data_IF_168237612858
#
_entry.id   IF_168237612858
#
_cell.length_a   1.000
_cell.length_b   1.000
_cell.length_c   1.000
_cell.angle_alpha   90.00
_cell.angle_beta   90.00
_cell.angle_gamma   90.00
#
_symmetry.space_group_name_H-M   'P 1'
#
loop_
_entity.id
_entity.type
_entity.pdbx_description
1 polymer ?
#
# COMPACT_ATOMS: atom_id res chain seq x y z
N UNK A 1 -51.03 54.19 -68.17
CA UNK A 1 -50.19 54.18 -68.36
C UNK A 1 -48.86 53.54 -67.13
N UNK A 2 -48.82 52.47 -67.94
CA UNK A 2 -47.34 52.36 -66.72
C UNK A 2 -46.84 50.85 -66.49
N UNK A 3 -45.82 50.30 -67.08
CA UNK A 3 -45.11 49.06 -66.95
C UNK A 3 -44.71 48.65 -66.00
N UNK A 4 -44.98 47.68 -65.42
CA UNK A 4 -44.29 47.10 -64.47
C UNK A 4 -43.60 46.12 -64.89
N UNK A 5 -42.17 46.24 -64.01
CA UNK A 5 -40.66 45.19 -64.29
C UNK A 5 -41.16 44.03 -63.37
N UNK A 6 -41.18 43.28 -64.06
CA UNK A 6 -41.01 41.65 -62.86
C UNK A 6 -39.94 41.51 -62.95
N UNK A 7 -38.99 41.41 -61.20
CA UNK A 7 -37.86 40.74 -61.13
C UNK A 7 -37.57 39.40 -60.70
N UNK A 8 -37.09 38.53 -61.27
CA UNK A 8 -36.90 36.87 -60.92
C UNK A 8 -35.68 36.76 -60.11
N UNK A 9 -36.39 35.91 -58.48
CA UNK A 9 -35.79 35.91 -57.49
C UNK A 9 -34.88 34.54 -57.78
N UNK A 10 -34.15 34.33 -58.21
CA UNK A 10 -32.74 33.76 -57.93
C UNK A 10 -32.89 32.82 -56.60
N UNK A 11 -33.35 31.44 -56.36
CA UNK A 11 -32.92 30.51 -54.94
C UNK A 11 -31.43 30.17 -55.11
N UNK A 12 -30.93 30.90 -54.27
CA UNK A 12 -29.36 29.71 -54.02
C UNK A 12 -29.58 29.19 -53.26
N UNK A 13 -29.45 27.75 -53.58
CA UNK A 13 -29.13 26.56 -52.41
C UNK A 13 -27.93 26.39 -51.77
N UNK A 14 -27.80 26.55 -50.51
CA UNK A 14 -26.51 26.60 -49.94
C UNK A 14 -26.52 25.00 -49.18
N UNK A 15 -26.11 24.36 -49.84
CA UNK A 15 -25.95 22.52 -49.52
C UNK A 15 -24.77 22.80 -48.10
N UNK A 16 -25.61 22.66 -46.98
CA UNK A 16 -24.46 22.65 -45.84
C UNK A 16 -23.88 21.29 -45.62
N UNK A 17 -22.91 20.63 -45.92
CA UNK A 17 -22.02 19.47 -45.82
C UNK A 17 -21.74 19.36 -44.14
N UNK A 18 -23.08 18.80 -43.50
CA UNK A 18 -22.59 17.97 -42.27
C UNK A 18 -21.20 17.32 -42.57
N UNK A 19 -19.90 17.24 -41.81
CA UNK A 19 -19.36 16.79 -41.58
C UNK A 19 -19.49 16.13 -40.30
N UNK A 20 -19.94 14.97 -40.17
CA UNK A 20 -19.91 13.91 -38.82
C UNK A 20 -18.48 13.80 -38.77
N UNK A 21 -18.28 14.18 -37.56
CA UNK A 21 -16.36 13.79 -36.88
C UNK A 21 -16.66 12.60 -35.94
N UNK A 22 -16.36 11.76 -36.69
CA UNK A 22 -16.79 10.51 -35.76
C UNK A 22 -15.39 10.55 -34.31
N UNK A 23 -15.81 11.08 -33.51
CA UNK A 23 -14.77 11.01 -32.60
C UNK A 23 -15.11 9.23 -32.39
N UNK A 24 -13.88 8.82 -32.33
CA UNK A 24 -13.81 7.29 -32.06
C UNK A 24 -13.11 7.92 -30.60
N UNK A 25 -13.89 7.26 -29.61
CA UNK A 25 -14.05 7.01 -28.46
C UNK A 25 -12.96 6.35 -28.29
N UNK A 26 -11.20 6.87 -27.84
CA UNK A 26 -10.68 5.91 -27.71
C UNK A 26 -11.17 5.70 -25.65
N UNK A 27 -11.51 4.20 -25.96
CA UNK A 27 -11.52 3.26 -24.76
C UNK A 27 -10.77 3.42 -23.47
N UNK A 28 -11.04 4.20 -22.47
CA UNK A 28 -9.65 3.90 -21.59
C UNK A 28 -9.28 3.27 -21.24
N UNK A 29 -8.31 3.05 -21.08
CA UNK A 29 -7.30 1.83 -20.84
C UNK A 29 -7.91 0.91 -19.55
N UNK A 30 -8.69 -0.29 -19.66
CA UNK A 30 -9.19 -1.29 -18.47
C UNK A 30 -7.79 -1.09 -17.68
N UNK A 31 -8.29 -0.73 -16.18
CA UNK A 31 -7.61 -0.67 -14.59
C UNK A 31 -7.58 -1.82 -14.74
N UNK A 32 -6.62 -2.49 -13.99
CA UNK A 32 -6.12 -3.82 -14.03
C UNK A 32 -5.90 -3.65 -12.07
N UNK A 33 -6.30 -4.65 -11.18
CA UNK A 33 -6.40 -4.65 -9.74
C UNK A 33 -5.26 -6.13 -9.52
N UNK A 34 -4.24 -5.52 -9.03
CA UNK A 34 -2.79 -6.26 -9.10
C UNK A 34 -2.65 -6.60 -7.63
N UNK A 35 -2.20 -7.77 -6.90
CA UNK A 35 -1.44 -7.92 -5.52
C UNK A 35 -0.36 -8.15 -6.09
N UNK A 36 0.94 -7.29 -5.40
CA UNK A 36 2.41 -7.74 -4.99
C UNK A 36 2.37 -8.47 -3.94
N UNK A 37 3.22 -9.35 -3.42
CA UNK A 37 3.43 -10.64 -2.70
C UNK A 37 4.80 -11.22 -2.33
N UNK A 38 5.09 -11.65 -1.92
CA UNK A 38 6.28 -12.46 -1.20
C UNK A 38 6.08 -13.51 -0.70
N UNK A 39 6.92 -14.68 -0.80
CA UNK A 39 7.59 -15.87 -0.24
C UNK A 39 8.15 -16.26 0.32
N UNK A 40 8.03 -17.41 1.31
CA UNK A 40 9.37 -18.30 2.17
C UNK A 40 10.36 -16.82 2.85
N UNK A 41 9.81 -16.41 3.50
CA UNK A 41 10.88 -14.73 4.18
C UNK A 41 11.12 -14.32 3.35
N UNK A 42 10.89 -13.56 1.94
CA UNK A 42 11.09 -13.06 0.75
C UNK A 42 12.48 -13.37 0.07
N UNK A 43 12.97 -14.80 0.22
CA UNK A 43 14.40 -15.58 -0.07
C UNK A 43 13.72 -15.70 -1.62
N UNK A 44 12.37 -15.98 -1.98
CA UNK A 44 12.22 -16.18 -4.02
C UNK A 44 12.07 -14.73 -4.54
N UNK A 45 11.92 -13.81 -3.79
CA UNK A 45 11.90 -12.52 -4.71
C UNK A 45 10.02 -12.23 -4.13
N UNK A 46 9.85 -11.02 -5.22
CA UNK A 46 8.62 -10.60 -5.65
C UNK A 46 7.76 -11.00 -6.46
N UNK A 47 6.18 -11.98 -6.06
CA UNK A 47 5.32 -12.24 -6.84
C UNK A 47 4.23 -11.40 -7.24
N UNK A 48 3.76 -11.26 -7.94
CA UNK A 48 2.30 -10.42 -8.92
C UNK A 48 1.13 -11.29 -8.63
N UNK A 49 0.25 -11.11 -8.58
CA UNK A 49 -1.27 -11.92 -8.73
C UNK A 49 -2.43 -10.59 -9.51
N UNK A 50 -2.90 -11.25 -10.26
CA UNK A 50 -4.40 -10.30 -10.69
C UNK A 50 -5.87 -11.38 -10.48
N UNK A 51 -6.99 -10.30 -9.98
CA UNK A 51 -8.39 -10.37 -10.25
C UNK A 51 -8.98 -10.01 -11.09
N UNK A 52 -10.06 -10.88 -11.77
CA UNK A 52 -11.09 -10.09 -12.36
C UNK A 52 -12.43 -9.82 -11.92
N UNK A 53 -12.72 -10.57 -10.61
CA UNK A 53 -13.59 -10.68 -10.05
C UNK A 53 -13.54 -9.96 -8.35
N UNK A 54 -12.73 -9.51 -8.29
CA UNK A 54 -11.90 -9.28 -7.17
C UNK A 54 -11.78 -10.40 -5.97
N UNK A 55 -12.31 -11.82 -6.22
CA UNK A 55 -11.87 -12.91 -5.37
C UNK A 55 -11.46 -13.72 -5.28
N UNK A 56 -10.83 -13.98 -6.43
CA UNK A 56 -9.55 -14.82 -6.70
C UNK A 56 -8.25 -14.01 -7.62
N UNK A 57 -7.35 -14.26 -7.03
CA UNK A 57 -6.19 -13.60 -7.15
C UNK A 57 -5.63 -15.06 -7.68
N UNK A 58 -5.44 -14.71 -9.37
CA UNK A 58 -4.67 -15.35 -10.01
C UNK A 58 -3.06 -15.19 -10.30
N UNK A 59 -2.21 -16.29 -10.11
CA UNK A 59 -0.52 -15.31 -10.25
C UNK A 59 0.14 -15.09 -11.56
N UNK A 60 0.34 -14.31 -12.20
CA UNK A 60 1.19 -13.93 -13.07
C UNK A 60 2.33 -14.04 -13.36
N UNK A 61 3.08 -14.58 -14.58
CA UNK A 61 4.47 -14.69 -14.95
C UNK A 61 4.77 -16.02 -14.32
N UNK A 62 3.71 -17.24 -14.97
CA UNK A 62 4.07 -18.22 -14.75
C UNK A 62 4.19 -18.36 -13.41
N UNK A 63 3.07 -18.06 -12.07
CA UNK A 63 3.84 -18.10 -10.54
C UNK A 63 5.22 -18.14 -10.29
N UNK A 64 6.33 -17.59 -11.36
CA UNK A 64 8.00 -16.80 -11.39
C UNK A 64 7.46 -15.94 -10.44
N UNK A 65 8.94 -15.46 -9.83
CA UNK A 65 9.26 -14.01 -8.90
C UNK A 65 8.82 -12.98 -10.44
N UNK A 66 8.64 -11.74 -10.15
CA UNK A 66 8.96 -10.38 -10.87
C UNK A 66 10.13 -9.83 -10.68
N UNK A 67 10.85 -10.07 -9.98
CA UNK A 67 11.68 -9.39 -9.07
C UNK A 67 12.77 -10.11 -8.00
N UNK A 68 13.72 -10.70 -8.30
CA UNK A 68 14.77 -11.31 -7.89
C UNK A 68 15.49 -10.31 -6.21
N UNK A 69 15.67 -10.73 -5.40
CA UNK A 69 16.32 -10.49 -4.13
C UNK A 69 18.01 -9.97 -4.88
N UNK A 70 18.19 -8.27 -4.72
CA UNK A 70 19.20 -8.18 -4.37
C UNK A 70 20.74 -8.68 -3.72
N UNK A 71 21.77 -9.16 -4.36
CA UNK A 71 22.95 -9.69 -3.65
C UNK A 71 23.89 -9.04 -2.83
N UNK A 72 22.44 -8.55 -2.03
CA UNK A 72 23.59 -7.43 -0.95
C UNK A 72 23.99 -8.07 0.27
N UNK A 73 24.88 -7.49 0.80
CA UNK A 73 25.53 -8.45 2.21
C UNK A 73 24.62 -7.85 3.66
N UNK A 74 23.91 -8.91 4.08
CA UNK A 74 23.30 -8.79 4.74
C UNK A 74 21.94 -8.08 4.54
N UNK A 75 21.82 -8.24 3.60
CA UNK A 75 19.86 -7.26 3.34
C UNK A 75 19.90 -7.87 1.54
N UNK A 76 19.21 -9.08 2.07
CA UNK A 76 19.19 -9.96 0.48
C UNK A 76 17.44 -10.64 0.61
N UNK A 77 17.11 -9.94 1.32
CA UNK A 77 15.65 -10.21 1.35
C UNK A 77 14.60 -9.01 0.52
N UNK A 78 13.14 -9.67 -0.09
CA UNK A 78 12.38 -8.78 -0.89
C UNK A 78 10.81 -9.20 0.17
N UNK A 79 11.27 -8.70 1.58
CA UNK A 79 9.74 -8.56 2.38
C UNK A 79 8.69 -7.78 2.19
N UNK A 80 7.59 -7.81 2.27
CA UNK A 80 6.49 -6.89 2.12
C UNK A 80 6.45 -5.80 1.38
N UNK A 81 6.66 -5.87 -0.01
CA UNK A 81 6.56 -5.46 -1.12
C UNK A 81 5.70 -4.83 -1.53
N UNK A 82 5.48 -2.74 -1.86
CA UNK A 82 4.96 -1.98 -1.86
C UNK A 82 5.04 -1.44 -3.10
N UNK A 83 4.06 -1.58 -4.04
CA UNK A 83 4.29 -1.26 -5.59
C UNK A 83 3.22 -0.14 -6.13
N UNK A 84 3.45 1.26 -6.07
CA UNK A 84 2.87 2.31 -6.61
C UNK A 84 3.00 2.32 -8.37
N UNK A 85 1.75 2.06 -8.81
CA UNK A 85 2.07 2.95 -10.63
C UNK A 85 1.57 4.40 -9.99
N UNK A 86 2.62 4.96 -10.96
CA UNK A 86 1.95 6.71 -11.12
C UNK A 86 3.03 7.05 -12.29
N UNK A 87 2.42 7.91 -13.21
CA UNK A 87 2.83 8.88 -14.59
C UNK A 87 3.76 7.91 -15.55
N UNK A 88 3.06 6.46 -15.38
CA UNK A 88 3.84 5.10 -16.73
C UNK A 88 5.16 4.74 -15.91
N UNK A 89 5.30 4.57 -14.60
CA UNK A 89 5.88 4.15 -13.82
C UNK A 89 5.72 3.41 -12.73
N UNK A 90 6.28 2.27 -12.46
CA UNK A 90 5.63 1.18 -10.89
C UNK A 90 7.24 1.27 -10.13
N UNK A 91 7.15 1.93 -8.86
CA UNK A 91 7.31 2.17 -7.83
C UNK A 91 7.43 1.24 -7.28
N UNK A 92 8.61 0.18 -6.58
CA UNK A 92 8.35 -0.38 -5.54
C UNK A 92 9.49 -0.69 -4.47
N UNK A 93 9.35 -0.89 -3.16
CA UNK A 93 10.17 -0.48 -2.24
C UNK A 93 9.60 -2.07 -1.13
N UNK A 94 10.78 -2.26 -0.22
CA UNK A 94 10.69 -3.45 0.33
C UNK A 94 11.57 -3.69 1.43
N UNK A 95 11.06 -4.57 2.02
CA UNK A 95 11.85 -4.93 3.53
C UNK A 95 13.06 -5.52 2.98
N UNK A 96 14.62 -5.28 3.48
CA UNK A 96 15.43 -5.92 2.84
C UNK A 96 15.85 -6.87 4.17
N UNK A 97 15.84 -7.35 4.83
CA UNK A 97 16.18 -8.20 5.82
C UNK A 97 15.40 -7.68 7.45
N UNK A 98 15.16 -8.79 8.35
CA UNK A 98 15.01 -8.63 9.73
C UNK A 98 15.79 -7.62 10.65
N UNK A 99 16.61 -7.30 10.24
CA UNK A 99 17.62 -6.17 10.62
C UNK A 99 17.94 -5.20 10.14
N UNK A 100 18.90 -3.97 10.58
CA UNK A 100 19.29 -3.49 9.48
C UNK A 100 18.54 -1.80 9.56
N UNK A 101 19.31 -0.85 8.62
CA UNK A 101 18.53 0.47 8.36
C UNK A 101 18.65 0.56 7.21
N UNK A 102 18.60 0.20 6.22
CA UNK A 102 17.91 0.37 5.01
C UNK A 102 16.42 -0.13 4.71
N UNK A 103 15.67 -0.33 3.18
CA UNK A 103 15.18 -0.12 2.41
C UNK A 103 15.33 -0.13 1.06
N UNK A 104 14.90 -1.63 0.56
CA UNK A 104 15.30 -1.31 -0.99
C UNK A 104 13.90 -0.62 -1.91
N UNK A 105 14.70 0.07 -2.96
CA UNK A 105 14.08 0.27 -4.08
C UNK A 105 14.33 -0.03 -5.53
N UNK A 106 12.97 -0.03 -6.37
CA UNK A 106 13.40 0.09 -7.23
C UNK A 106 11.89 0.50 -8.37
N UNK A 107 12.12 0.27 -9.84
CA UNK A 107 11.26 1.16 -10.86
C UNK A 107 11.27 0.40 -12.28
N UNK A 108 10.06 0.21 -12.40
CA UNK A 108 10.03 -0.77 -13.52
C UNK A 108 8.70 0.12 -14.74
N UNK A 109 8.82 0.17 -15.70
CA UNK A 109 7.36 0.53 -16.60
C UNK A 109 6.89 -0.99 -17.28
N UNK A 110 6.82 -1.71 -16.73
CA UNK A 110 6.45 -3.22 -17.44
C UNK A 110 6.21 -3.95 -16.30
N UNK A 111 6.90 -4.20 -15.09
CA UNK A 111 6.71 -4.95 -14.08
C UNK A 111 8.02 -6.04 -14.16
N UNK A 112 8.26 -6.12 -15.49
CA UNK A 112 9.63 -7.22 -15.83
C UNK A 112 10.68 -6.44 -16.11
N UNK A 113 10.86 -5.64 -16.11
CA UNK A 113 12.28 -5.11 -16.50
C UNK A 113 12.53 -4.22 -15.42
N UNK A 114 13.20 -3.89 -14.29
CA UNK A 114 13.57 -3.23 -13.26
C UNK A 114 14.94 -2.67 -13.38
N UNK A 115 15.10 -1.63 -12.72
CA UNK A 115 16.43 -0.76 -12.44
C UNK A 115 16.96 -1.33 -11.65
N UNK A 116 18.07 -0.89 -11.78
CA UNK A 116 19.05 -1.49 -10.70
C UNK A 116 18.72 -1.56 -9.30
N UNK A 117 18.57 -2.28 -8.42
CA UNK A 117 18.05 -2.25 -7.11
C UNK A 117 19.06 -1.22 -6.10
N UNK A 118 18.41 -0.18 -5.21
CA UNK A 118 19.25 0.89 -4.71
C UNK A 118 18.50 0.66 -3.45
N UNK A 119 19.73 0.79 -2.60
CA UNK A 119 19.64 0.76 -0.77
C UNK A 119 19.29 2.04 0.23
N UNK A 120 17.73 2.41 0.20
CA UNK A 120 17.56 3.45 0.53
C UNK A 120 17.89 3.90 2.37
N UNK A 121 19.11 4.51 2.69
CA UNK A 121 18.99 5.14 4.42
C UNK A 121 18.03 6.38 4.80
N UNK A 122 16.85 5.97 5.10
CA UNK A 122 16.17 6.95 5.58
C UNK A 122 16.64 7.56 7.20
N UNK A 123 17.68 6.64 7.86
CA UNK A 123 18.04 7.41 9.01
C UNK A 123 19.73 8.22 8.44
N UNK A 124 20.31 9.31 8.88
CA UNK A 124 21.45 9.16 8.73
C UNK A 124 22.49 8.66 9.56
N UNK A 125 23.85 8.27 8.39
CA UNK A 125 24.78 7.62 9.45
C UNK A 125 25.33 8.72 10.66
N UNK A 126 25.35 9.52 10.78
CA UNK A 126 25.82 10.99 11.65
C UNK A 126 24.75 10.60 13.22
N UNK A 127 24.06 10.16 12.99
CA UNK A 127 23.21 10.24 14.27
C UNK A 127 23.49 9.08 14.98
N UNK A 128 23.74 9.38 16.56
CA UNK A 128 24.19 8.80 17.99
C UNK A 128 23.18 7.31 17.59
N UNK A 129 23.90 6.59 18.22
CA UNK A 129 24.14 5.35 18.14
C UNK A 129 22.60 5.34 18.97
N UNK A 130 22.33 5.61 19.69
CA UNK A 130 20.97 5.28 20.27
C UNK A 130 20.07 5.60 19.41
N UNK A 131 19.90 6.44 18.71
CA UNK A 131 19.20 7.08 17.51
C UNK A 131 19.48 6.26 16.30
N UNK A 132 20.55 5.21 15.71
CA UNK A 132 20.36 4.78 14.79
C UNK A 132 19.35 3.39 15.30
N UNK A 133 18.70 3.16 13.58
CA UNK A 133 17.67 2.02 13.74
C UNK A 133 18.11 0.77 13.42
N UNK A 134 17.25 -0.15 14.62
CA UNK A 134 17.67 -1.75 14.65
C UNK A 134 16.97 -2.05 13.45
N UNK A 135 15.88 -1.94 12.66
CA UNK A 135 14.88 -2.04 11.89
C UNK A 135 14.64 -1.30 10.76
N UNK A 136 14.15 -1.69 9.79
CA UNK A 136 13.13 -0.83 8.58
C UNK A 136 12.42 -1.90 8.07
N UNK A 137 10.91 -1.54 8.59
CA UNK A 137 9.89 -2.58 7.77
C UNK A 137 8.99 -2.11 7.83
N UNK A 138 8.65 -2.90 6.85
CA UNK A 138 7.16 -3.00 5.96
C UNK A 138 7.22 -1.47 5.38
N UNK A 139 7.93 -1.19 4.02
CA UNK A 139 8.08 0.52 3.61
C UNK A 139 6.97 0.35 2.42
N UNK A 140 5.70 1.54 2.98
CA UNK A 140 4.83 1.68 2.06
C UNK A 140 5.00 3.32 1.34
N UNK A 141 4.70 3.17 -0.01
CA UNK A 141 4.69 4.34 -1.05
C UNK A 141 3.41 4.45 -1.12
N UNK A 142 3.89 6.14 -0.97
CA UNK A 142 2.56 6.56 -1.67
C UNK A 142 2.43 7.92 -2.14
N UNK A 143 1.54 8.67 -3.10
CA UNK A 143 1.66 9.62 -3.60
C UNK A 143 1.13 10.78 -3.16
N UNK A 144 1.80 11.90 -2.70
CA UNK A 144 0.95 13.19 -1.96
C UNK A 144 0.41 14.25 -3.15
N UNK A 145 -0.45 14.46 -3.60
CA UNK A 145 -1.42 15.18 -4.86
C UNK A 145 -1.27 16.42 -4.35
N UNK A 146 -0.67 16.40 -3.22
CA UNK A 146 -1.00 18.36 -2.64
C UNK A 146 0.95 18.65 -2.83
N UNK A 147 1.49 17.98 -2.35
CA UNK A 147 2.74 18.10 -2.42
C UNK A 147 4.19 18.23 -3.79
N UNK A 148 2.68 17.48 -4.73
CA UNK A 148 2.95 16.61 -5.14
C UNK A 148 4.53 15.69 -5.45
N UNK A 149 4.80 14.99 -4.40
CA UNK A 149 5.95 14.23 -4.25
C UNK A 149 5.54 13.00 -3.79
N UNK A 150 6.21 12.21 -3.72
CA UNK A 150 5.75 10.77 -2.53
C UNK A 150 6.55 10.73 -0.93
N UNK A 151 5.78 9.94 -1.07
CA UNK A 151 6.29 9.61 0.89
C UNK A 151 6.12 8.13 1.09
N UNK A 152 7.17 7.41 2.03
CA UNK A 152 7.29 6.03 2.34
C UNK A 152 7.02 6.06 3.64
N UNK A 153 5.92 5.29 4.51
CA UNK A 153 5.79 5.30 5.72
C UNK A 153 6.41 3.70 5.95
N UNK A 154 6.91 3.78 6.92
CA UNK A 154 7.88 2.13 7.91
C UNK A 154 8.11 1.80 8.87
N UNK A 155 8.32 0.76 9.64
CA UNK A 155 8.40 0.78 10.60
C UNK A 155 9.42 0.68 11.74
N UNK A 156 10.08 1.18 12.37
CA UNK A 156 11.67 0.89 12.93
C UNK A 156 11.08 0.96 14.51
N UNK A 157 13.03 0.54 14.98
CA UNK A 157 12.82 0.58 16.57
C UNK A 157 14.17 1.61 16.76
N UNK A 158 13.93 2.37 17.40
CA UNK A 158 15.28 2.57 17.64
C UNK A 158 15.92 2.49 19.64
N UNK A 159 17.09 2.27 19.46
CA UNK A 159 17.45 2.19 20.93
C UNK A 159 17.25 3.06 22.07
N UNK A 160 16.99 4.20 21.69
CA UNK A 160 16.04 5.55 22.80
C UNK A 160 15.14 5.00 23.15
N UNK A 161 13.70 4.90 21.61
CA UNK A 161 12.83 4.78 21.70
C UNK A 161 12.46 3.47 22.76
N UNK A 162 12.49 2.62 22.79
CA UNK A 162 13.02 1.05 23.59
C UNK A 162 12.55 1.28 25.07
N UNK A 163 11.13 0.97 24.82
CA UNK A 163 10.10 0.67 26.49
C UNK A 163 10.98 -0.56 26.66
N UNK A 164 11.44 -0.95 27.59
CA UNK A 164 12.19 -2.03 28.23
C UNK A 164 11.35 -2.70 29.31
N UNK A 165 10.13 -2.22 29.35
CA UNK A 165 9.12 -2.19 30.64
C UNK A 165 8.07 -2.96 29.46
N UNK A 166 7.77 -3.00 28.47
CA UNK A 166 6.96 -3.45 27.66
C UNK A 166 7.61 -4.84 27.29
N UNK A 167 7.44 -6.13 27.60
CA UNK A 167 8.01 -7.37 27.79
C UNK A 167 6.99 -7.98 26.66
N UNK A 168 6.16 -7.55 26.07
CA UNK A 168 5.06 -7.57 25.07
C UNK A 168 5.79 -7.65 23.71
N UNK A 169 6.94 -6.38 23.36
CA UNK A 169 7.54 -6.72 22.44
C UNK A 169 8.12 -7.61 21.86
N UNK A 170 8.84 -8.37 23.01
CA UNK A 170 10.21 -8.93 23.14
C UNK A 170 10.04 -10.69 22.10
N UNK A 171 9.25 -10.74 20.89
CA UNK A 171 8.93 -11.79 20.22
C UNK A 171 9.60 -12.99 20.69
N UNK A 172 9.72 -13.07 22.10
CA UNK A 172 9.80 -14.37 22.69
C UNK A 172 11.67 -14.83 22.48
N UNK A 173 12.63 -13.62 22.01
CA UNK A 173 14.21 -13.47 22.01
C UNK A 173 14.55 -12.61 23.10
N UNK A 174 15.26 -13.35 23.94
CA UNK A 174 16.09 -12.59 25.01
C UNK A 174 16.85 -11.31 24.54
N UNK A 175 16.68 -10.18 24.74
CA UNK A 175 17.59 -9.20 24.33
C UNK A 175 17.17 -8.55 23.06
N UNK A 176 16.36 -8.91 22.49
CA UNK A 176 15.55 -8.38 20.74
C UNK A 176 14.38 -8.20 21.03
N UNK A 177 13.74 -6.45 21.85
CA UNK A 177 12.51 -6.00 21.45
C UNK A 177 12.35 -4.69 20.29
N UNK A 178 11.52 -5.07 19.90
CA UNK A 178 11.02 -4.60 18.76
C UNK A 178 9.83 -3.25 19.32
N UNK A 179 10.17 -2.28 19.83
CA UNK A 179 9.24 -1.21 20.12
C UNK A 179 9.08 -0.37 19.31
N UNK A 180 8.51 -0.93 18.02
CA UNK A 180 8.58 0.11 16.59
C UNK A 180 7.74 1.25 17.05
N UNK A 181 7.79 2.33 15.85
CA UNK A 181 7.19 3.45 15.58
C UNK A 181 7.25 3.49 14.11
N UNK A 182 6.12 4.19 13.67
CA UNK A 182 5.96 4.55 12.26
C UNK A 182 6.85 5.79 12.00
N UNK A 183 7.42 5.64 11.14
CA UNK A 183 8.19 6.74 10.42
C UNK A 183 8.13 6.86 9.32
N UNK A 184 8.43 8.82 9.04
CA UNK A 184 8.30 8.74 7.55
C UNK A 184 9.29 9.49 6.74
N UNK A 185 9.42 9.07 5.30
CA UNK A 185 10.61 9.81 4.34
C UNK A 185 10.11 10.12 3.75
N UNK A 186 10.56 11.47 2.64
CA UNK A 186 9.65 11.45 1.17
C UNK A 186 10.81 12.26 0.36
N UNK A 187 10.38 11.84 -1.07
CA UNK A 187 11.20 12.09 -1.90
C UNK A 187 10.78 12.54 -3.32
N UNK A 188 11.30 13.43 -4.17
CA UNK A 188 10.44 13.38 -5.32
C UNK A 188 10.69 12.94 -6.94
N UNK A 189 12.18 12.62 -6.70
CA UNK A 189 12.84 11.45 -7.72
C UNK A 189 13.49 10.56 -7.50
N UNK A 190 13.20 10.17 -6.77
CA UNK A 190 13.77 8.15 -5.93
C UNK A 190 15.05 8.71 -5.45
N UNK A 191 16.18 9.74 -5.72
CA UNK A 191 17.52 9.94 -6.09
C UNK A 191 17.51 10.09 -4.28
N UNK A 192 16.93 11.25 -3.86
CA UNK A 192 17.21 12.01 -2.74
C UNK A 192 15.67 12.40 -1.94
N UNK A 193 16.02 11.47 -0.72
CA UNK A 193 15.11 10.64 0.39
C UNK A 193 15.73 12.16 1.45
N UNK A 194 14.36 12.34 1.74
CA UNK A 194 14.17 13.70 3.10
C UNK A 194 14.72 12.51 4.40
N UNK A 195 15.64 13.17 5.45
CA UNK A 195 15.96 12.27 6.77
C UNK A 195 14.57 11.83 7.49
N UNK A 196 14.06 10.73 7.63
CA UNK A 196 12.83 9.48 8.54
C UNK A 196 12.77 10.66 9.73
N UNK A 197 11.35 10.83 9.95
CA UNK A 197 10.77 11.39 10.98
C UNK A 197 9.91 10.61 11.37
N UNK A 198 9.54 10.71 13.11
CA UNK A 198 8.47 9.70 13.65
C UNK A 198 7.27 10.20 13.23
N UNK A 199 6.24 9.55 12.69
CA UNK A 199 5.10 10.17 12.09
C UNK A 199 3.41 10.02 12.91
N UNK A 200 4.15 8.33 13.48
CA UNK A 200 2.95 7.92 14.25
C UNK A 200 3.12 7.45 15.25
N UNK A 201 2.61 7.98 16.72
CA UNK A 201 3.28 7.58 17.85
C UNK A 201 1.62 7.32 18.91
N UNK A 202 1.88 6.50 19.60
CA UNK A 202 0.35 6.29 20.31
C UNK A 202 0.59 5.56 21.97
N UNK A 203 1.86 5.36 22.12
CA UNK A 203 2.59 4.68 22.90
C UNK A 203 2.80 3.41 22.85
N UNK A 204 2.24 2.81 21.81
CA UNK A 204 2.58 0.98 21.79
C UNK A 204 3.50 0.87 20.33
N UNK A 205 3.90 -0.43 20.14
CA UNK A 205 4.40 -0.46 19.16
C UNK A 205 3.26 -0.85 18.25
N UNK A 206 3.49 0.05 16.85
CA UNK A 206 2.77 -0.15 15.45
C UNK A 206 3.69 -0.51 14.59
N UNK A 207 3.62 -1.26 13.65
CA UNK A 207 3.86 -2.10 12.38
C UNK A 207 3.07 -1.62 11.34
N UNK A 208 3.16 -1.59 9.86
CA UNK A 208 2.44 -2.07 8.77
C UNK A 208 1.55 -1.17 8.58
N UNK A 209 1.72 0.13 8.62
CA UNK A 209 0.90 1.23 8.30
C UNK A 209 0.53 1.47 6.71
N UNK A 210 -0.41 1.48 6.23
CA UNK A 210 -1.04 1.74 4.90
C UNK A 210 -1.96 3.13 5.30
N UNK A 211 -1.66 4.12 4.38
CA UNK A 211 -2.35 5.09 4.37
C UNK A 211 -3.16 5.89 2.69
N UNK A 212 -3.99 5.82 3.03
CA UNK A 212 -5.01 6.56 1.28
C UNK A 212 -5.95 7.82 1.25
N UNK A 213 -5.75 8.70 0.44
CA UNK A 213 -7.22 9.38 0.69
C UNK A 213 -8.54 9.00 0.74
N UNK A 214 -9.05 9.86 1.16
CA UNK A 214 -10.79 9.60 1.08
C UNK A 214 -11.10 10.64 0.98
N UNK A 215 -11.30 10.83 -0.69
CA UNK A 215 -11.88 11.95 -1.43
C UNK A 215 -13.28 11.98 -0.87
N UNK A 216 -14.25 11.22 -0.60
CA UNK A 216 -15.60 11.75 -0.10
C UNK A 216 -15.42 12.76 1.60
N UNK A 217 -14.43 12.13 2.28
CA UNK A 217 -14.10 13.15 3.32
C UNK A 217 -13.14 14.28 3.11
N UNK A 218 -12.34 14.52 2.36
CA UNK A 218 -11.01 15.10 2.41
C UNK A 218 -10.51 15.14 3.06
N UNK A 219 -9.80 13.57 3.73
CA UNK A 219 -9.20 13.50 4.76
C UNK A 219 -8.49 12.52 4.25
N UNK A 220 -7.49 12.18 4.77
CA UNK A 220 -6.74 10.41 4.93
C UNK A 220 -6.85 9.68 6.01
N UNK A 221 -6.86 8.24 5.16
CA UNK A 221 -7.38 7.03 6.16
C UNK A 221 -5.87 6.09 6.50
N UNK A 222 -5.81 5.76 7.52
CA UNK A 222 -4.52 5.00 7.82
C UNK A 222 -4.78 3.76 8.36
N UNK A 223 -4.06 2.72 8.27
CA UNK A 223 -4.83 1.47 8.57
C UNK A 223 -3.14 0.78 9.31
N UNK A 224 -3.25 0.09 10.66
CA UNK A 224 -2.05 0.47 11.70
C UNK A 224 -2.11 -1.06 12.03
N UNK A 225 -1.24 -1.92 12.41
CA UNK A 225 -1.52 -2.94 13.27
C UNK A 225 -0.63 -2.75 14.53
N UNK A 226 -1.10 -3.20 15.51
CA UNK A 226 -0.63 -3.06 16.59
C UNK A 226 0.10 -4.26 17.14
N UNK A 227 1.81 -4.27 17.25
CA UNK A 227 2.52 -5.61 17.66
C UNK A 227 2.08 -5.90 18.67
N UNK A 228 1.87 -5.23 19.69
CA UNK A 228 1.67 -5.79 20.91
C UNK A 228 0.84 -7.30 21.71
N UNK A 229 1.47 -7.92 22.89
CA UNK A 229 0.55 -9.54 22.62
C UNK A 229 -0.46 -8.90 23.10
N UNK A 230 -1.66 -10.03 23.39
CA UNK A 230 -2.80 -9.89 24.03
C UNK A 230 -2.62 -10.14 25.39
N UNK A 231 -1.52 -10.02 25.99
CA UNK A 231 -1.55 -9.76 27.38
C UNK A 231 -2.02 -8.59 28.11
N UNK A 232 -2.01 -7.16 27.51
CA UNK A 232 -2.00 -6.00 27.94
C UNK A 232 -3.58 -5.53 27.45
N UNK A 233 -4.11 -5.34 28.67
CA UNK A 233 -5.77 -5.27 29.08
C UNK A 233 -6.09 -3.68 28.26
N UNK A 234 -5.37 -2.82 27.96
CA UNK A 234 -5.79 -1.64 27.60
C UNK A 234 -5.66 -1.47 26.21
N UNK A 235 -5.52 -2.25 25.32
CA UNK A 235 -5.73 -2.21 23.62
C UNK A 235 -5.20 -3.75 23.51
N UNK A 236 -6.32 -4.55 22.69
CA UNK A 236 -5.73 -5.83 21.80
C UNK A 236 -4.68 -6.26 21.03
N UNK A 237 -3.43 -6.15 21.06
CA UNK A 237 -2.40 -6.01 20.32
C UNK A 237 -2.36 -7.25 18.73
N UNK A 238 -2.00 -7.32 18.15
CA UNK A 238 -2.29 -8.22 16.98
C UNK A 238 -3.52 -7.99 16.23
N UNK A 239 -4.21 -6.77 16.58
CA UNK A 239 -5.05 -6.34 15.40
C UNK A 239 -4.89 -5.40 14.17
N UNK A 240 -5.61 -4.37 13.64
CA UNK A 240 -5.60 -3.75 12.40
C UNK A 240 -6.60 -2.93 13.15
N UNK A 241 -6.06 -1.69 13.05
CA UNK A 241 -6.56 -0.41 13.49
C UNK A 241 -6.83 0.73 12.71
N UNK A 242 -7.77 1.35 12.43
CA UNK A 242 -8.13 2.41 11.69
C UNK A 242 -7.70 4.13 12.63
N UNK A 243 -7.46 4.70 11.55
CA UNK A 243 -7.35 5.78 12.09
C UNK A 243 -7.45 7.35 10.92
N UNK A 244 -7.88 8.87 11.13
CA UNK A 244 -7.81 9.23 9.92
C UNK A 244 -6.90 10.82 10.64
N UNK A 245 -6.44 11.61 9.08
CA UNK A 245 -5.57 12.72 9.32
C UNK A 245 -6.46 14.06 8.18
N UNK A 246 -6.42 15.19 8.91
CA UNK A 246 -7.29 15.72 7.73
C UNK A 246 -5.96 16.30 6.71
N UNK A 247 -4.37 16.23 6.64
CA UNK A 247 -3.41 15.97 5.85
C UNK A 247 -2.32 14.93 6.05
N UNK A 248 -1.57 15.04 4.81
CA UNK A 248 -0.27 14.46 5.03
C UNK A 248 1.13 15.36 5.35
N UNK A 249 0.85 16.13 6.76
CA UNK A 249 1.85 17.33 7.03
C UNK A 249 2.82 15.88 8.01
N UNK A 250 4.04 16.11 7.63
CA UNK A 250 4.49 15.62 8.44
C UNK A 250 5.57 15.46 9.84
N UNK A 251 4.89 17.46 9.99
CA UNK A 251 5.53 17.84 11.23
C UNK A 251 4.71 18.10 12.36
N UNK A 252 3.16 17.94 11.62
CA UNK A 252 2.15 17.95 13.21
C UNK A 252 1.15 16.95 12.42
N UNK A 253 1.38 15.43 12.76
CA UNK A 253 0.36 14.30 12.21
C UNK A 253 -0.74 15.30 13.35
N UNK A 254 -2.38 15.16 13.23
CA UNK A 254 -3.40 15.35 13.39
C UNK A 254 -4.47 14.13 13.18
N UNK A 255 -3.69 12.69 13.88
CA UNK A 255 -4.33 12.06 13.54
C UNK A 255 -5.37 12.08 14.42
N UNK A 256 -6.61 10.99 14.17
CA UNK A 256 -8.13 11.02 15.25
C UNK A 256 -7.51 10.00 15.87
N UNK A 257 -8.44 9.89 17.08
CA UNK A 257 -8.70 8.54 17.89
C UNK A 257 -8.90 7.16 16.57
N UNK A 258 -8.15 6.52 17.46
CA UNK A 258 -8.03 4.81 16.84
C UNK A 258 -9.73 4.49 17.24
N UNK A 259 -10.10 3.48 15.47
CA UNK A 259 -11.49 3.33 15.91
C UNK A 259 -11.23 1.77 16.50
N UNK A 260 -12.41 1.03 16.80
CA UNK A 260 -12.21 -0.39 17.14
C UNK A 260 -11.26 -1.32 16.18
N UNK A 261 -11.22 -2.46 17.15
CA UNK A 261 -10.29 -3.11 15.43
C UNK A 261 -11.16 -3.59 14.62
N UNK A 262 -10.60 -3.54 13.40
CA UNK A 262 -11.48 -3.68 11.76
C UNK A 262 -10.56 -4.78 11.35
N UNK A 263 -9.64 -5.66 11.76
CA UNK A 263 -9.40 -7.44 11.83
C UNK A 263 -8.57 -7.54 13.07
N UNK A 264 -8.38 -8.76 13.09
CA UNK A 264 -8.18 -9.26 14.11
C UNK A 264 -8.62 -10.20 15.20
N UNK A 265 -8.30 -10.60 16.10
CA UNK A 265 -9.45 -11.59 17.24
C UNK A 265 -10.27 -10.75 18.12
N UNK A 266 -10.57 -9.25 17.95
CA UNK A 266 -11.30 -8.52 18.82
C UNK A 266 -11.97 -7.97 17.62
N UNK A 267 -11.98 -7.93 16.36
CA UNK A 267 -12.62 -7.31 15.37
C UNK A 267 -14.20 -7.70 15.01
N UNK A 268 -15.00 -7.18 15.04
CA UNK A 268 -16.60 -7.62 14.74
C UNK A 268 -16.83 -8.09 13.68
N UNK A 269 -15.74 -8.40 12.76
CA UNK A 269 -16.10 -8.72 11.62
C UNK A 269 -15.68 -10.78 11.57
N UNK A 270 -15.46 -10.90 12.59
CA UNK A 270 -15.00 -11.93 13.06
C UNK A 270 -15.82 -12.56 14.29
N UNK A 271 -17.47 -13.57 13.77
CA UNK A 271 -18.30 -13.99 14.42
C UNK A 271 -18.16 -14.88 15.47
N UNK A 272 -16.34 -15.38 14.99
CA UNK A 272 -16.20 -16.66 15.97
C UNK A 272 -15.43 -16.08 17.04
N UNK A 273 -16.11 -15.96 18.35
CA UNK A 273 -15.26 -15.47 19.86
C UNK A 273 -14.30 -16.82 20.38
N UNK A 274 -13.83 -17.70 19.10
CA UNK A 274 -13.29 -18.49 19.66
C UNK A 274 -11.86 -18.23 19.88
N UNK A 275 -11.01 -18.31 20.92
CA UNK A 275 -9.92 -17.48 20.91
C UNK A 275 -8.85 -18.31 20.24
N UNK A 276 -9.12 -18.01 19.03
CA UNK A 276 -7.97 -18.77 18.01
C UNK A 276 -7.08 -17.23 18.28
N UNK A 277 -5.65 -17.26 17.96
CA UNK A 277 -4.65 -16.53 18.10
C UNK A 277 -4.23 -16.31 16.47
N UNK A 278 -5.45 -15.50 16.18
CA UNK A 278 -5.58 -15.10 14.90
C UNK A 278 -4.72 -13.59 15.10
N UNK A 279 -3.93 -13.33 14.30
CA UNK A 279 -2.87 -12.22 14.68
C UNK A 279 -3.70 -11.59 12.79
N UNK A 280 -3.48 -10.52 12.81
CA UNK A 280 -4.14 -9.86 11.33
C UNK A 280 -2.60 -8.34 11.64
N UNK A 281 -1.99 -8.64 10.30
CA UNK A 281 -0.65 -7.87 9.78
C UNK A 281 -1.24 -7.56 8.23
N UNK A 282 -0.20 -6.95 8.31
CA UNK A 282 0.36 -6.79 6.21
C UNK A 282 -0.99 -6.35 6.24
N UNK A 283 -1.30 -4.94 6.59
CA UNK A 283 -2.77 -4.65 5.80
C UNK A 283 -2.36 -4.00 4.45
N UNK A 284 -2.78 -3.60 3.14
CA UNK A 284 -2.92 -2.94 1.89
C UNK A 284 -4.63 -2.82 1.74
N UNK A 285 -4.78 -1.14 1.61
CA UNK A 285 -6.03 -0.76 1.07
C UNK A 285 -5.63 0.04 0.17
N UNK A 286 -6.97 -0.31 -0.64
CA UNK A 286 -7.35 0.09 -1.84
C UNK A 286 -8.85 0.77 -2.35
N UNK A 287 -8.67 2.19 -2.91
CA UNK A 287 -9.83 2.47 -3.49
C UNK A 287 -10.28 2.24 -4.71
N UNK A 288 -11.10 1.41 -5.19
CA UNK A 288 -11.69 0.34 -6.72
C UNK A 288 -13.09 0.73 -6.38
N UNK A 289 -13.58 1.77 -7.46
CA UNK A 289 -14.66 1.91 -7.53
C UNK A 289 -15.38 2.40 -6.44
N UNK A 290 -16.57 1.66 -5.87
CA UNK A 290 -17.89 2.23 -4.70
C UNK A 290 -16.83 1.83 -3.38
N UNK A 291 -16.24 0.89 -3.51
CA UNK A 291 -15.75 0.03 -2.41
C UNK A 291 -14.12 0.25 -2.01
N UNK A 292 -14.03 0.21 -0.81
CA UNK A 292 -12.55 0.15 -0.30
C UNK A 292 -12.57 -1.28 -0.09
N UNK A 293 -11.17 -1.68 -0.48
CA UNK A 293 -10.27 -3.12 -0.31
C UNK A 293 -9.36 -3.19 0.96
N UNK A 294 -9.84 -4.01 1.37
CA UNK A 294 -8.73 -4.22 2.16
C UNK A 294 -8.33 -5.54 2.07
N UNK A 295 -7.05 -5.99 1.75
CA UNK A 295 -6.01 -7.41 2.32
C UNK A 295 -5.33 -7.09 3.41
N UNK A 296 -5.07 -8.28 4.24
CA UNK A 296 -4.33 -8.63 5.47
C UNK A 296 -3.57 -10.20 5.61
N UNK A 297 -2.69 -10.49 6.26
CA UNK A 297 -1.99 -11.25 6.58
C UNK A 297 -2.24 -12.06 7.80
N UNK A 298 -2.84 -13.35 7.86
CA UNK A 298 -3.07 -14.18 9.12
C UNK A 298 -1.94 -15.19 9.15
N UNK A 299 -1.19 -14.07 9.47
CA UNK A 299 0.39 -15.44 9.47
C UNK A 299 0.03 -16.90 10.38
N UNK A 300 -0.80 -16.79 11.69
CA UNK A 300 -1.34 -18.00 12.01
C UNK A 300 -2.27 -19.16 11.24
N UNK A 301 -3.26 -18.59 10.70
CA UNK A 301 -3.90 -19.44 9.88
C UNK A 301 -3.02 -19.47 7.93
N UNK A 302 -1.92 -18.98 7.57
CA UNK A 302 -1.25 -19.32 6.98
C UNK A 302 -1.80 -18.64 5.48
N UNK A 303 -2.66 -17.86 5.67
CA UNK A 303 -3.69 -17.11 4.41
C UNK A 303 -3.75 -15.59 4.41
N UNK A 304 -3.57 -15.16 3.20
CA UNK A 304 -4.24 -13.82 3.19
C UNK A 304 -5.76 -13.70 3.30
N UNK A 305 -6.90 -13.13 3.95
CA UNK A 305 -7.77 -12.52 4.26
C UNK A 305 -8.23 -11.36 3.21
N UNK A 306 -9.42 -11.35 2.69
CA UNK A 306 -10.13 -10.18 2.10
C UNK A 306 -11.17 -9.60 3.04
N UNK A 307 -11.07 -8.39 2.71
CA UNK A 307 -12.80 -7.47 3.19
C UNK A 307 -13.00 -5.77 2.27
N UNK A 308 -14.20 -6.23 2.02
CA UNK A 308 -14.68 -5.16 1.46
C UNK A 308 -15.67 -3.67 2.69
N UNK A 309 -15.64 -2.77 2.34
CA UNK A 309 -16.44 -1.52 2.92
C UNK A 309 -16.65 -0.08 1.87
N UNK A 310 -17.63 0.17 2.42
CA UNK A 310 -18.39 1.38 1.21
C UNK A 310 -17.47 2.57 1.86
N UNK A 311 -17.62 2.36 3.24
CA UNK A 311 -17.35 3.72 3.93
C UNK A 311 -16.45 3.47 4.97
N UNK A 312 -15.52 2.66 5.16
CA UNK A 312 -14.69 2.16 6.18
C UNK A 312 -15.01 2.25 7.53
N UNK A 313 -16.33 1.64 7.96
CA UNK A 313 -17.52 1.79 8.70
C UNK A 313 -17.77 -0.20 8.83
N UNK A 314 -18.61 -0.34 8.09
CA UNK A 314 -19.17 -1.68 7.42
C UNK A 314 -18.69 -2.29 6.81
N UNK A 315 -17.57 -3.66 7.10
CA UNK A 315 -16.62 -4.57 6.39
C UNK A 315 -17.95 -5.87 6.13
N UNK A 316 -17.57 -6.09 5.05
CA UNK A 316 -17.78 -7.23 4.37
C UNK A 316 -16.74 -8.62 4.05
N UNK A 317 -16.13 -9.09 5.15
CA UNK A 317 -15.05 -10.43 5.50
C UNK A 317 -15.86 -11.35 4.16
N UNK A 318 -14.88 -11.53 3.11
CA UNK A 318 -14.89 -12.01 1.77
C UNK A 318 -14.36 -13.87 1.96
N UNK A 319 -14.93 -14.44 3.10
CA UNK A 319 -14.50 -16.09 3.39
C UNK A 319 -13.73 -16.55 2.46
N UNK A 320 -14.60 -16.81 1.14
CA UNK A 320 -14.05 -17.86 0.07
C UNK A 320 -12.62 -17.07 -0.82
N UNK A 321 -11.95 -16.15 -0.17
CA UNK A 321 -11.36 -15.37 -1.28
C UNK A 321 -10.10 -15.78 -1.29
N UNK A 322 -9.39 -15.96 -2.91
CA UNK A 322 -8.41 -16.90 -3.39
C UNK A 322 -6.97 -16.40 -3.40
N UNK A 323 -6.03 -16.55 -3.13
CA UNK A 323 -4.91 -15.95 -2.96
C UNK A 323 -3.95 -17.11 -3.64
N UNK A 324 -2.47 -16.94 -4.47
CA UNK A 324 -1.63 -17.98 -4.37
C UNK A 324 -0.99 -18.71 -3.55
N UNK A 325 -0.92 -19.74 -3.79
CA UNK A 325 -0.43 -20.58 -2.14
C UNK A 325 0.71 -19.71 -1.53
N UNK A 326 0.76 -19.66 -0.17
CA UNK A 326 2.31 -19.48 0.64
C UNK A 326 2.36 -17.83 0.18
N UNK A 327 1.25 -17.09 -0.09
CA UNK A 327 1.58 -15.79 -0.70
C UNK A 327 1.10 -14.61 1.18
N UNK A 328 2.12 -13.76 1.22
CA UNK A 328 2.52 -12.96 2.48
C UNK A 328 2.11 -11.51 1.89
N UNK A 329 1.72 -10.99 3.01
CA UNK A 329 2.07 -9.36 2.98
C UNK A 329 2.38 -8.91 1.53
N UNK A 330 1.63 -7.81 1.10
CA UNK A 330 1.90 -7.01 -0.28
C UNK A 330 1.01 -6.09 -0.52
N UNK A 331 0.85 -5.79 -1.30
CA UNK A 331 0.14 -4.63 -1.76
C UNK A 331 -0.48 -4.37 -2.81
N UNK A 332 -2.11 -4.11 -2.55
CA UNK A 332 -2.76 -3.93 -3.83
C UNK A 332 -2.97 -2.64 -4.55
N UNK A 333 -2.91 -2.76 -5.79
CA UNK A 333 -2.63 -1.80 -6.56
C UNK A 333 -3.26 -1.81 -7.80
N UNK A 334 -3.98 -0.26 -8.49
CA UNK A 334 -4.31 -0.23 -10.19
C UNK A 334 -3.21 0.30 -10.55
N UNK A 335 -3.42 -0.43 -12.33
CA UNK A 335 -2.73 -0.28 -13.07
C UNK A 335 -3.36 -0.32 -14.48
N UNK A 336 -3.26 -0.03 -15.14
CA UNK A 336 -3.87 0.05 -16.67
C UNK A 336 -3.47 -1.44 -17.35
N UNK A 337 -4.26 -1.76 -18.03
CA UNK A 337 -4.13 -3.47 -18.39
C UNK A 337 -2.54 -3.57 -19.57
N UNK A 338 -2.38 -2.60 -20.00
CA UNK A 338 -1.34 -1.71 -21.43
C UNK A 338 0.06 -2.06 -20.65
N UNK A 339 0.40 -1.26 -19.60
CA UNK A 339 1.97 -1.58 -18.73
C UNK A 339 1.69 -2.84 -18.10
N UNK A 340 1.12 -3.98 -17.89
CA UNK A 340 1.14 -5.04 -17.37
C UNK A 340 1.75 -5.86 -18.62
N UNK A 341 2.87 -6.45 -18.45
CA UNK A 341 3.43 -7.03 -19.55
C UNK A 341 3.16 -9.05 -19.78
N UNK A 342 2.44 -9.52 -18.77
CA UNK A 342 1.68 -10.65 -18.96
C UNK A 342 0.38 -10.22 -18.75
N UNK A 343 0.27 -10.72 -20.06
CA UNK A 343 -1.13 -10.69 -20.52
C UNK A 343 -1.09 -12.45 -20.68
N UNK A 344 -2.57 -13.17 -19.53
CA UNK A 344 -2.70 -14.30 -19.67
C UNK A 344 -1.71 -15.76 -19.65
#
# INVERSE_FOLDING_TARGET
MESGSRGALTRRWIIAAQILGAHLAIAAPTERMLFSYFRDNGKDGVFLATTEDGREFKALNDDKPIFTPPKWRGQNLTRDPSILYHDGIFHMVWTSNWTGRIFGYASSRNLADWSEPVQVRPFPDSLPKEDQPDNVWAPEIHHDPVKNDFFILFASTTPRERNDDDASNNNGKPGFRYDNRVFITRTKDFKTFSEARLYFDRGFASIDAVMKPDPARKNWVMIIKCSRDESLKTMPGRNLWLTRSSGMDSDKPDFAPLTAPIAGNHSPMFEDPSPRKSMAEGPSLLRHGELWWLVWDEPAGGHLQLATSPDLKAWTHHKGAKFPPRAQHGTLFLAPGSAVSWSR
#
